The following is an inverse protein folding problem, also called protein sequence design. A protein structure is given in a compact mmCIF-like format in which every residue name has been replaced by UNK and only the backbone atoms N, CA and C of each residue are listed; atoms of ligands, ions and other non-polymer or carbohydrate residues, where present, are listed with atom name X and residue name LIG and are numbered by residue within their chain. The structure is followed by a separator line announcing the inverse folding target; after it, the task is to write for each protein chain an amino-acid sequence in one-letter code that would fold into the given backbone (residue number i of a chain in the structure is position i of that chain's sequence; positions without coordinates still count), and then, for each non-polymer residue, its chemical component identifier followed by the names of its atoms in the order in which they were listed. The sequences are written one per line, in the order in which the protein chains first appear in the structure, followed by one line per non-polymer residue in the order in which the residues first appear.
data_IF_638762119694
#
_entry.id   IF_638762119694
#
_cell.length_a   1.000
_cell.length_b   1.000
_cell.length_c   1.000
_cell.angle_alpha   90.00
_cell.angle_beta   90.00
_cell.angle_gamma   90.00
#
_symmetry.space_group_name_H-M   'P 1'
#
loop_
_entity.id
_entity.type
_entity.pdbx_description
1 polymer ?
#
# COMPACT_ATOMS: atom_id res chain seq x y z
N UNK A 1 -3.00 -21.07 20.46
CA UNK A 1 -4.02 -19.87 20.97
C UNK A 1 -4.76 -19.74 19.51
N UNK A 2 -6.59 -19.79 19.32
CA UNK A 2 -7.17 -19.84 18.36
C UNK A 2 -7.48 -17.84 18.32
N UNK A 3 -7.35 -18.33 16.72
CA UNK A 3 -7.76 -16.84 16.62
C UNK A 3 -9.00 -16.66 16.98
N UNK A 4 -9.05 -15.23 17.60
CA UNK A 4 -10.59 -14.76 18.24
C UNK A 4 -11.49 -14.77 16.75
N UNK A 5 -12.78 -15.08 17.52
CA UNK A 5 -13.48 -15.24 16.58
C UNK A 5 -13.61 -13.74 15.65
N UNK A 6 -14.21 -14.01 14.38
CA UNK A 6 -14.16 -13.32 13.25
C UNK A 6 -15.74 -12.28 13.47
N UNK A 7 -15.72 -11.42 14.34
CA UNK A 7 -16.67 -10.79 14.69
C UNK A 7 -17.67 -10.52 13.16
N UNK A 8 -18.29 -10.52 12.79
CA UNK A 8 -19.22 -10.54 11.42
C UNK A 8 -20.00 -9.24 11.26
N UNK A 9 -20.17 -8.69 12.67
CA UNK A 9 -20.41 -7.19 13.03
C UNK A 9 -19.33 -6.46 12.90
N UNK A 10 -18.77 -6.13 11.51
CA UNK A 10 -18.27 -4.48 11.53
C UNK A 10 -19.07 -3.73 12.00
N UNK A 11 -18.87 -2.52 12.72
CA UNK A 11 -19.41 -1.25 13.04
C UNK A 11 -19.28 -0.48 11.57
N UNK A 12 -19.85 -0.76 10.71
CA UNK A 12 -19.82 0.07 9.35
C UNK A 12 -20.40 1.23 10.06
N UNK A 13 -20.01 2.35 9.68
CA UNK A 13 -20.47 3.64 10.38
C UNK A 13 -22.11 3.55 9.62
N UNK A 14 -22.69 4.56 10.33
CA UNK A 14 -23.68 4.40 9.67
C UNK A 14 -23.32 5.55 8.88
N UNK A 15 -23.89 5.21 7.59
CA UNK A 15 -23.76 5.83 6.25
C UNK A 15 -22.96 5.73 5.11
N UNK A 16 -22.51 6.22 3.99
CA UNK A 16 -21.68 6.40 3.03
C UNK A 16 -20.27 5.71 2.63
N UNK A 17 -19.85 4.90 2.96
CA UNK A 17 -18.57 4.68 2.74
C UNK A 17 -17.54 4.18 1.69
N UNK A 18 -16.25 4.90 1.67
CA UNK A 18 -15.41 4.24 0.90
C UNK A 18 -14.26 3.19 1.31
N UNK A 19 -14.48 2.20 0.75
CA UNK A 19 -13.62 1.35 1.13
C UNK A 19 -12.23 1.22 0.49
N UNK A 20 -11.10 0.70 1.11
CA UNK A 20 -9.76 0.36 0.41
C UNK A 20 -9.58 -0.74 0.87
N UNK A 21 -9.23 -1.68 -0.14
CA UNK A 21 -8.01 -2.83 0.25
C UNK A 21 -6.82 -2.50 -0.14
N UNK A 22 -5.91 -3.05 0.53
CA UNK A 22 -4.22 -2.67 0.33
C UNK A 22 -3.81 -4.12 -0.15
N UNK A 23 -3.05 -4.48 -1.09
CA UNK A 23 -2.58 -5.90 -0.80
C UNK A 23 -0.93 -5.65 -0.98
N UNK A 24 -0.52 -5.76 0.35
CA UNK A 24 0.94 -5.63 0.76
C UNK A 24 1.66 -6.99 0.50
N UNK A 25 2.15 -6.88 -1.10
CA UNK A 25 3.14 -8.38 -1.31
C UNK A 25 4.25 -8.31 -1.48
N UNK A 26 4.86 -9.26 -1.18
CA UNK A 26 6.63 -9.41 -1.37
C UNK A 26 6.97 -8.82 -2.88
N UNK A 27 6.91 -8.35 -3.48
CA UNK A 27 7.36 -7.99 -4.83
C UNK A 27 6.83 -6.78 -5.68
N UNK A 28 5.17 -7.11 -5.59
CA UNK A 28 4.44 -5.74 -5.61
C UNK A 28 2.85 -5.52 -4.79
N UNK A 29 2.94 -4.25 -4.89
CA UNK A 29 1.46 -4.02 -3.90
C UNK A 29 0.15 -3.70 -4.67
N UNK A 30 -0.76 -3.40 -4.32
CA UNK A 30 -1.77 -3.15 -5.56
C UNK A 30 -2.74 -2.63 -4.46
N UNK A 31 -4.02 -1.54 -5.03
CA UNK A 31 -5.22 -0.83 -4.24
C UNK A 31 -6.34 -1.06 -5.00
N UNK A 32 -7.13 -1.82 -4.08
CA UNK A 32 -9.14 -1.89 -5.14
C UNK A 32 -9.42 -0.85 -3.77
N UNK A 33 -10.81 -0.20 -4.62
CA UNK A 33 -11.96 0.50 -3.55
C UNK A 33 -13.33 0.30 -4.27
N UNK A 34 -13.81 0.30 -3.37
CA UNK A 34 -15.51 0.51 -3.84
C UNK A 34 -16.32 1.22 -2.97
N UNK A 35 -16.98 1.87 -3.19
CA UNK A 35 -17.86 2.41 -2.64
C UNK A 35 -19.47 1.56 -1.92
N UNK A 36 -19.72 1.53 -0.87
CA UNK A 36 -20.78 0.63 -0.15
C UNK A 36 -22.00 1.51 -1.03
N UNK A 37 -22.33 2.21 -1.63
CA UNK A 37 -23.51 2.53 -2.09
C UNK A 37 -23.40 1.31 -3.49
N UNK A 38 -22.41 1.38 -4.21
CA UNK A 38 -22.78 0.33 -5.55
C UNK A 38 -21.37 -0.85 -5.03
N UNK A 39 -22.06 -1.91 -4.55
CA UNK A 39 -21.04 -2.81 -4.15
C UNK A 39 -20.26 -3.78 -5.11
N UNK A 40 -21.36 -3.99 -6.15
CA UNK A 40 -20.62 -4.56 -7.47
C UNK A 40 -19.68 -3.71 -8.32
N UNK A 41 -19.53 -2.46 -8.31
CA UNK A 41 -18.40 -1.90 -8.89
C UNK A 41 -16.96 -1.87 -8.05
N UNK A 42 -16.08 -2.47 -8.36
CA UNK A 42 -14.27 -2.55 -7.97
C UNK A 42 -13.91 -2.13 -8.76
N UNK A 43 -13.06 -0.93 -8.44
CA UNK A 43 -12.13 -0.22 -8.51
C UNK A 43 -10.51 -0.43 -8.78
N UNK A 44 -9.71 -0.12 -9.40
CA UNK A 44 -8.08 -0.86 -9.37
C UNK A 44 -7.36 0.50 -9.57
N UNK A 45 -6.63 1.06 -8.58
CA UNK A 45 -5.66 2.47 -8.50
C UNK A 45 -4.42 1.43 -10.04
N UNK A 46 -4.63 2.17 -10.95
CA UNK A 46 -3.65 1.97 -12.28
C UNK A 46 -2.58 2.62 -12.46
N UNK A 47 -2.55 3.78 -12.42
CA UNK A 47 -1.84 4.63 -12.45
C UNK A 47 -0.86 5.22 -11.20
N UNK A 48 0.17 5.01 -11.35
CA UNK A 48 1.27 5.04 -10.02
C UNK A 48 2.10 6.28 -10.29
N UNK A 49 3.10 7.41 -9.55
CA UNK A 49 3.90 8.03 -9.47
C UNK A 49 5.30 7.66 -10.11
N UNK A 50 5.90 8.15 -10.87
CA UNK A 50 7.11 7.75 -11.87
C UNK A 50 6.76 6.62 -12.89
N UNK A 51 5.45 6.32 -12.93
CA UNK A 51 5.22 5.46 -14.03
C UNK A 51 4.06 6.30 -15.17
N UNK A 52 3.94 7.13 -15.15
CA UNK A 52 3.38 7.85 -16.15
C UNK A 52 3.05 7.57 -17.06
N UNK A 53 3.35 6.89 -18.16
CA UNK A 53 3.53 5.49 -19.40
C UNK A 53 2.92 4.95 -19.01
N UNK A 54 2.70 4.31 -17.90
CA UNK A 54 2.42 2.91 -17.54
C UNK A 54 1.05 2.30 -17.31
N UNK A 55 0.16 1.95 -17.43
CA UNK A 55 -1.16 1.52 -16.81
C UNK A 55 -0.36 0.41 -16.17
N UNK A 56 -0.59 0.03 -15.09
CA UNK A 56 -0.50 -1.39 -14.07
C UNK A 56 -1.03 -1.44 -12.48
N UNK A 57 -1.84 -2.58 -12.71
CA UNK A 57 -2.78 -2.89 -11.91
C UNK A 57 -2.01 -3.05 -10.16
N UNK A 58 -0.46 -3.19 -10.62
CA UNK A 58 -0.19 -3.04 -9.27
C UNK A 58 0.94 -1.80 -9.14
N UNK A 59 1.86 -1.78 -8.22
CA UNK A 59 3.44 -1.24 -8.10
C UNK A 59 4.14 -1.68 -7.08
N UNK A 60 5.98 -1.67 -7.85
CA UNK A 60 6.79 -2.48 -7.04
C UNK A 60 6.66 -2.29 -5.68
N UNK A 61 6.76 -3.57 -4.36
CA UNK A 61 7.10 -2.99 -3.08
C UNK A 61 8.46 -2.97 -3.26
N UNK A 62 8.72 -1.39 -2.97
CA UNK A 62 10.43 -1.18 -2.75
C UNK A 62 10.25 0.39 -2.33
N UNK A 63 11.27 0.50 -1.44
CA UNK A 63 11.50 1.67 -1.19
C UNK A 63 12.62 2.40 -1.00
N UNK A 64 13.53 3.58 -1.27
CA UNK A 64 14.65 3.82 -1.20
C UNK A 64 14.49 5.17 -0.38
N UNK A 65 15.54 5.40 1.00
CA UNK A 65 15.70 7.13 1.64
C UNK A 65 16.44 7.36 0.85
N UNK A 66 16.70 8.55 1.05
CA UNK A 66 17.63 9.30 0.19
C UNK A 66 18.92 9.43 1.15
N UNK A 67 20.11 9.48 0.63
CA UNK A 67 21.34 9.47 1.92
C UNK A 67 21.36 10.02 2.93
N UNK A 68 21.33 9.61 4.08
CA UNK A 68 21.44 10.01 5.55
C UNK A 68 19.85 10.71 6.15
N UNK A 69 18.66 10.09 5.24
CA UNK A 69 17.32 10.91 5.33
C UNK A 69 16.99 9.50 6.06
N UNK A 70 16.44 9.67 7.00
CA UNK A 70 14.58 8.87 7.25
C UNK A 70 13.24 9.36 7.30
N UNK A 71 12.99 10.40 5.99
CA UNK A 71 11.67 10.56 6.22
C UNK A 71 11.83 11.05 4.80
N UNK A 72 12.97 11.29 3.68
CA UNK A 72 12.71 11.61 2.09
C UNK A 72 13.21 10.32 1.69
N UNK A 73 11.92 10.11 1.04
CA UNK A 73 12.19 8.92 0.31
C UNK A 73 11.57 9.04 -1.28
N UNK A 74 11.82 7.46 -2.25
CA UNK A 74 10.88 7.35 -3.23
C UNK A 74 10.57 5.92 -3.15
N UNK A 75 9.08 5.88 -3.68
CA UNK A 75 8.76 4.72 -3.43
C UNK A 75 8.35 3.82 -4.86
N UNK A 76 8.35 2.23 -4.97
CA UNK A 76 7.44 2.07 -6.30
C UNK A 76 8.21 2.41 -7.84
N UNK A 77 7.42 2.95 -8.60
CA UNK A 77 8.10 3.59 -10.26
C UNK A 77 8.77 4.49 -9.92
N UNK A 78 8.73 5.47 -8.72
CA UNK A 78 9.82 6.90 -8.55
C UNK A 78 11.10 6.38 -8.61
N UNK A 79 11.45 4.62 -8.06
CA UNK A 79 13.04 4.49 -8.04
C UNK A 79 13.70 3.53 -9.63
N UNK A 80 14.09 4.84 -10.19
CA UNK A 80 14.87 4.42 -11.15
C UNK A 80 16.05 3.99 -11.41
N UNK A 81 17.09 3.96 -10.14
CA UNK A 81 18.01 3.25 -9.69
C UNK A 81 17.91 1.52 -9.33
N UNK A 82 18.94 1.33 -9.73
CA UNK A 82 18.76 -0.71 -9.60
C UNK A 82 19.38 -0.81 -8.18
N UNK A 83 20.30 0.83 -7.99
CA UNK A 83 20.97 0.48 -6.76
C UNK A 83 20.18 1.34 -5.04
N UNK A 84 20.73 0.07 -3.74
CA UNK A 84 20.20 1.09 -2.61
C UNK A 84 18.69 1.19 -2.24
N UNK A 85 18.35 0.38 -3.28
CA UNK A 85 16.69 -0.01 -2.89
C UNK A 85 16.34 -0.80 -1.90
N UNK A 86 15.35 -0.80 -0.84
CA UNK A 86 14.92 -1.83 0.11
C UNK A 86 13.72 -3.04 -0.91
N UNK A 87 14.35 -3.87 -0.72
CA UNK A 87 12.81 -5.01 -2.03
C UNK A 87 13.05 -6.01 -0.70
N UNK A 88 11.90 -6.63 -0.93
CA UNK A 88 11.26 -8.04 -0.29
C UNK A 88 10.83 -7.45 1.87
N UNK A 89 10.64 -5.82 1.41
CA UNK A 89 10.22 -5.72 2.93
C UNK A 89 9.46 -6.34 3.55
N UNK A 90 7.96 -6.75 3.36
CA UNK A 90 7.16 -8.13 3.48
C UNK A 90 7.90 -8.78 4.32
N UNK A 91 9.05 -9.52 4.43
CA UNK A 91 9.50 -10.26 4.58
C UNK A 91 10.54 -10.07 5.70
N UNK A 92 10.96 -8.59 6.02
CA UNK A 92 11.22 -8.42 7.24
C UNK A 92 10.80 -8.18 8.25
N UNK A 93 9.04 -8.49 8.47
CA UNK A 93 8.54 -7.76 9.45
C UNK A 93 8.30 -9.45 10.12
N UNK A 94 9.19 -10.28 9.46
CA UNK A 94 8.77 -11.37 10.67
C UNK A 94 9.95 -12.48 9.66
N UNK A 95 11.63 -11.98 10.13
CA UNK A 95 12.90 -12.51 9.87
C UNK A 95 12.88 -13.49 10.34
N UNK A 96 12.55 -14.07 10.94
CA UNK A 96 12.67 -15.75 11.72
C UNK A 96 11.59 -16.67 11.62
N UNK A 97 10.52 -16.08 10.27
CA UNK A 97 9.21 -17.27 9.67
C UNK A 97 10.71 -17.93 8.87
N UNK A 98 10.22 -19.52 9.13
CA UNK A 98 10.91 -20.17 7.88
C UNK A 98 10.57 -19.77 6.51
N UNK A 99 11.23 -19.97 5.55
CA UNK A 99 10.95 -19.07 3.97
C UNK A 99 11.51 -20.58 3.32
N UNK A 100 10.83 -20.48 1.95
CA UNK A 100 11.37 -21.62 1.04
C UNK A 100 12.22 -21.39 0.47
N UNK A 101 13.01 -22.03 -0.08
CA UNK A 101 14.64 -22.22 -0.54
C UNK A 101 14.49 -21.19 -1.78
N UNK A 102 13.21 -21.27 -2.80
CA UNK A 102 13.32 -20.20 -3.77
C UNK A 102 12.83 -18.69 -3.68
N UNK A 103 12.74 -18.46 -2.27
CA UNK A 103 13.09 -17.19 -2.47
C UNK A 103 14.64 -16.58 -2.18
N UNK A 104 15.27 -15.58 -3.30
CA UNK A 104 16.18 -15.25 -3.26
C UNK A 104 16.48 -13.74 -2.32
N UNK A 105 15.71 -13.31 -1.39
CA UNK A 105 15.98 -12.46 -0.73
C UNK A 105 17.13 -12.47 0.53
N UNK A 106 18.52 -11.97 0.84
CA UNK A 106 19.37 -11.95 1.61
C UNK A 106 18.06 -11.02 2.71
N UNK A 107 17.69 -11.20 3.66
CA UNK A 107 16.97 -10.73 4.94
C UNK A 107 18.20 -9.78 5.70
N UNK A 108 19.41 -9.97 5.86
CA UNK A 108 20.20 -10.11 6.71
C UNK A 108 20.93 -8.35 6.38
N UNK A 109 21.26 -8.52 4.83
CA UNK A 109 21.22 -7.55 4.04
C UNK A 109 20.66 -6.54 4.02
N UNK A 110 19.45 -6.73 3.61
CA UNK A 110 18.70 -5.91 3.26
C UNK A 110 17.79 -5.01 4.78
N UNK A 111 17.84 -5.87 6.43
CA UNK A 111 18.07 -5.22 7.18
C UNK A 111 19.13 -3.80 7.74
N UNK A 112 20.45 -4.19 6.83
CA UNK A 112 21.56 -3.31 7.30
C UNK A 112 20.94 -2.05 6.37
N UNK A 113 20.67 -1.80 5.43
CA UNK A 113 19.53 -0.61 4.54
C UNK A 113 19.05 0.40 5.20
N UNK A 114 18.22 -0.58 5.95
CA UNK A 114 17.16 0.78 6.94
C UNK A 114 17.49 1.43 7.60
N UNK A 115 16.86 3.12 7.77
CA UNK A 115 17.30 4.01 8.26
C UNK A 115 16.45 4.11 9.44
N UNK A 116 15.69 2.85 9.94
CA UNK A 116 15.09 2.99 11.08
C UNK A 116 14.25 1.66 11.17
N UNK A 117 13.40 1.24 12.27
CA UNK A 117 13.02 -0.28 12.47
C UNK A 117 12.07 -0.43 10.94
N UNK A 118 12.31 -2.04 10.81
CA UNK A 118 11.07 -2.60 9.81
C UNK A 118 9.69 -1.74 9.58
N UNK A 119 9.39 -1.99 10.65
CA UNK A 119 7.78 -1.04 11.13
C UNK A 119 7.67 0.26 10.57
N UNK A 120 8.60 1.26 11.04
CA UNK A 120 8.39 2.60 10.37
C UNK A 120 8.53 2.34 9.10
N UNK A 121 9.30 1.51 8.41
CA UNK A 121 9.43 1.77 6.94
C UNK A 121 8.44 1.08 6.23
N UNK A 122 7.99 0.43 6.64
CA UNK A 122 6.86 -0.44 6.45
C UNK A 122 5.33 0.39 6.23
N UNK A 123 5.75 1.17 7.61
CA UNK A 123 4.23 2.13 7.51
C UNK A 123 4.46 3.49 6.58
N UNK A 124 5.95 4.32 6.31
CA UNK A 124 6.10 4.89 5.31
C UNK A 124 5.36 4.15 3.61
N UNK A 125 6.06 3.21 3.44
CA UNK A 125 5.76 2.44 2.22
C UNK A 125 4.13 2.75 1.84
N UNK A 126 3.58 1.76 2.85
CA UNK A 126 1.64 1.65 3.02
C UNK A 126 1.26 2.83 2.83
N UNK A 127 1.71 3.68 3.92
CA UNK A 127 0.90 4.84 3.77
C UNK A 127 1.62 5.82 2.84
N UNK A 128 2.36 5.92 2.38
CA UNK A 128 2.57 6.49 0.57
C UNK A 128 1.73 5.93 -0.43
N UNK A 129 1.56 4.65 -0.83
CA UNK A 129 0.90 3.78 -1.01
C UNK A 129 -0.66 4.19 -0.94
N UNK A 130 -1.37 4.36 0.02
CA UNK A 130 -2.42 4.60 0.62
C UNK A 130 -3.01 5.91 0.23
N UNK A 131 -1.91 7.16 1.16
CA UNK A 131 -2.09 8.51 0.14
C UNK A 131 -2.22 8.51 -1.53
N UNK A 132 -1.49 8.28 -1.69
CA UNK A 132 -1.72 7.89 -3.49
C UNK A 132 -3.26 7.48 -4.06
N UNK A 133 -3.60 6.42 -3.63
CA UNK A 133 -5.28 6.05 -3.63
C UNK A 133 -5.77 7.12 -3.36
N UNK A 134 -5.61 7.86 -2.52
CA UNK A 134 -6.76 9.06 -2.00
C UNK A 134 -6.56 9.83 -3.11
N UNK A 135 -5.67 10.32 -3.45
CA UNK A 135 -5.30 11.37 -4.24
C UNK A 135 -5.87 11.32 -5.90
N UNK A 136 -5.48 9.50 -6.04
CA UNK A 136 -6.66 9.20 -7.55
C UNK A 136 -8.03 8.81 -7.44
N UNK A 137 -8.44 8.48 -6.14
CA UNK A 137 -9.75 8.39 -5.96
C UNK A 137 -10.50 9.97 -6.14
N UNK A 138 -11.13 9.91 -7.56
CA UNK A 138 -11.87 11.26 -7.46
C UNK A 138 -12.58 12.07 -6.32
N UNK A 139 -12.15 13.49 -5.94
CA UNK A 139 -12.52 14.05 -4.81
C UNK A 139 -14.22 14.38 -5.36
N UNK A 140 -14.51 14.64 -6.58
CA UNK A 140 -15.95 14.57 -7.22
C UNK A 140 -16.84 13.42 -7.18
N UNK A 141 -16.07 12.44 -7.57
CA UNK A 141 -17.04 11.25 -7.30
C UNK A 141 -17.27 11.18 -5.76
N UNK A 142 -16.13 11.48 -4.53
CA UNK A 142 -16.68 11.12 -3.26
C UNK A 142 -17.84 12.05 -2.91
N UNK A 143 -17.65 13.26 -3.37
CA UNK A 143 -18.22 14.13 -3.08
C UNK A 143 -19.98 13.97 -3.25
N UNK A 144 -19.81 13.74 -4.72
CA UNK A 144 -21.16 13.43 -5.43
C UNK A 144 -21.96 11.97 -4.34
N UNK A 145 -21.24 11.27 -3.75
CA UNK A 145 -21.53 10.19 -2.81
C UNK A 145 -21.64 11.06 -1.79
N UNK A 146 -21.09 12.18 -1.15
CA UNK A 146 -21.50 12.46 0.47
C UNK A 146 -22.84 13.01 0.78
N UNK A 147 -23.57 12.49 1.69
CA UNK A 147 -24.91 12.55 2.04
C UNK A 147 -25.30 13.72 2.26
N UNK A 148 -24.81 14.62 1.94
CA UNK A 148 -24.75 16.34 2.31
C UNK A 148 -25.35 16.69 1.02
N UNK A 149 -25.77 16.47 -0.26
CA UNK A 149 -25.30 16.74 -1.53
C UNK A 149 -26.96 16.70 -2.19
N UNK A 150 -27.96 15.85 -1.42
CA UNK A 150 -29.31 15.14 -2.08
C UNK A 150 -30.38 16.23 -0.98
N UNK A 151 -29.92 17.49 -0.56
CA UNK A 151 -31.11 17.91 -0.16
C UNK A 151 -31.10 19.85 -0.99
N UNK A 152 -31.72 20.01 -2.28
CA UNK A 152 -32.07 21.08 -2.80
C UNK A 152 -33.71 20.44 -2.92
#
# INVERSE_FOLDING_TARGET
MEPPPYTTARDVPEGDSLIIALDFGTTFSGIAYAFSTDSEKIYTITNWPGGEDLIAPKVPTVIRYDPGSTTSFQWGYEITSLDDKITALKLLLDPDQPRPYFIPTNVEVEMVKLPKTVLEVASDYMGAVFQHALKEIDPEAVRAYSPSSLVR
#
